data_IF_879564272468
#
_entry.id   IF_879564272468
#
_cell.length_a   1.000
_cell.length_b   1.000
_cell.length_c   1.000
_cell.angle_alpha   90.00
_cell.angle_beta   90.00
_cell.angle_gamma   90.00
#
_symmetry.space_group_name_H-M   'P 1'
#
loop_
_entity.id
_entity.type
_entity.pdbx_description
1 polymer ?
#
# COMPACT_ATOMS: atom_id res chain seq x y z
N UNK A 1 -8.14 -8.74 -28.82
CA UNK A 1 -7.62 -8.78 -27.19
C UNK A 1 -7.70 -9.99 -26.42
N UNK A 2 -6.45 -10.29 -26.07
CA UNK A 2 -6.24 -11.76 -25.78
C UNK A 2 -7.05 -11.70 -23.66
N UNK A 3 -6.89 -10.21 -23.64
CA UNK A 3 -7.13 -9.65 -21.69
C UNK A 3 -6.28 -10.21 -21.03
N UNK A 4 -6.17 -9.52 -19.61
CA UNK A 4 -5.17 -9.61 -18.98
C UNK A 4 -5.59 -10.07 -17.51
N UNK A 5 -4.75 -10.68 -16.53
CA UNK A 5 -5.22 -10.53 -15.14
C UNK A 5 -5.69 -9.41 -14.67
N UNK A 6 -6.14 -9.64 -13.35
CA UNK A 6 -7.03 -8.27 -12.37
C UNK A 6 -5.72 -7.50 -12.08
N UNK A 7 -4.55 -7.80 -11.51
CA UNK A 7 -3.53 -6.83 -11.34
C UNK A 7 -3.02 -5.46 -12.21
N UNK A 8 -2.79 -6.38 -13.43
CA UNK A 8 -2.19 -5.17 -14.60
C UNK A 8 -3.51 -4.98 -15.00
N UNK A 9 -4.28 -5.32 -15.24
CA UNK A 9 -5.61 -4.40 -15.65
C UNK A 9 -6.09 -2.70 -14.82
N UNK A 10 -5.89 -3.33 -13.51
CA UNK A 10 -5.44 -2.13 -12.24
C UNK A 10 -4.87 -1.49 -12.62
N UNK A 11 -3.36 -1.89 -12.56
CA UNK A 11 -1.70 -1.24 -12.79
C UNK A 11 -2.59 -0.30 -14.09
N UNK A 12 -2.95 -0.73 -14.88
CA UNK A 12 -3.39 0.15 -16.12
C UNK A 12 -4.40 1.10 -16.04
N UNK A 13 -5.62 0.67 -15.36
CA UNK A 13 -6.58 1.86 -14.88
C UNK A 13 -6.16 2.79 -13.74
N UNK A 14 -4.73 3.09 -13.19
CA UNK A 14 -4.41 3.96 -12.59
C UNK A 14 -3.31 4.74 -13.18
N UNK A 15 -3.04 4.28 -14.11
CA UNK A 15 -1.75 5.08 -15.06
C UNK A 15 -0.47 4.63 -14.22
N UNK A 16 -0.32 3.38 -13.42
CA UNK A 16 1.00 2.64 -13.20
C UNK A 16 2.37 2.97 -14.24
N UNK A 17 1.52 2.77 -15.29
CA UNK A 17 3.07 2.41 -16.46
C UNK A 17 3.09 3.21 -17.33
N UNK A 18 2.02 4.80 -17.23
CA UNK A 18 2.25 5.75 -18.34
C UNK A 18 3.23 6.93 -17.74
N UNK A 19 3.21 6.74 -16.26
CA UNK A 19 3.93 7.77 -15.44
C UNK A 19 5.07 7.65 -14.68
N UNK A 20 5.39 5.45 -14.46
CA UNK A 20 6.28 5.12 -14.05
C UNK A 20 6.21 4.75 -12.41
N UNK A 21 5.04 5.31 -11.52
CA UNK A 21 4.89 5.61 -10.95
C UNK A 21 4.67 4.22 -9.82
N UNK A 22 4.70 4.12 -8.42
CA UNK A 22 4.27 2.83 -8.16
C UNK A 22 2.49 3.50 -7.48
N UNK A 23 2.03 2.28 -7.35
CA UNK A 23 0.93 1.83 -7.26
C UNK A 23 0.27 1.10 -6.03
N UNK A 24 -0.31 1.48 -4.97
CA UNK A 24 -0.84 0.69 -3.53
C UNK A 24 -2.16 0.92 -4.04
N UNK A 25 -2.59 -0.58 -3.91
CA UNK A 25 -4.50 -1.02 -3.61
C UNK A 25 -4.46 -1.60 -2.18
N UNK A 26 -5.48 -0.69 -1.70
CA UNK A 26 -5.13 -0.58 -0.58
C UNK A 26 -6.68 -1.49 0.15
N UNK A 27 -6.95 -2.77 -0.70
CA UNK A 27 -7.84 -3.50 -0.58
C UNK A 27 -7.86 -4.38 1.35
N UNK A 28 -7.90 -5.50 1.65
CA UNK A 28 -8.44 -6.48 2.15
C UNK A 28 -6.67 -6.78 2.76
N UNK A 29 -6.64 -7.14 1.47
CA UNK A 29 -4.53 -7.14 1.51
C UNK A 29 -4.23 -5.45 0.94
N UNK A 30 -3.00 -5.19 1.03
CA UNK A 30 -2.05 -4.27 0.08
C UNK A 30 -1.55 -4.84 -0.78
N UNK A 31 -1.39 -3.95 -2.16
CA UNK A 31 -0.98 -4.77 -3.18
C UNK A 31 -0.01 -3.79 -3.40
N UNK A 32 1.15 -3.74 -3.64
CA UNK A 32 1.92 -2.57 -4.38
C UNK A 32 2.30 -3.33 -5.92
N UNK A 33 2.17 -2.56 -6.60
CA UNK A 33 2.41 -2.89 -7.80
C UNK A 33 3.47 -1.30 -8.41
N UNK A 34 4.58 -1.71 -9.68
CA UNK A 34 5.17 -1.17 -9.79
C UNK A 34 5.75 -1.16 -11.54
N UNK A 35 6.05 -0.44 -12.16
CA UNK A 35 6.67 -0.89 -13.42
C UNK A 35 7.92 -1.26 -13.19
N UNK A 36 8.36 -1.63 -14.15
CA UNK A 36 10.20 -1.87 -14.39
C UNK A 36 10.28 -2.30 -15.99
N UNK A 37 11.42 -1.91 -16.13
CA UNK A 37 12.08 -1.93 -17.65
C UNK A 37 12.91 -3.20 -17.92
N UNK A 38 13.41 -3.93 -16.79
CA UNK A 38 14.01 -4.94 -16.57
C UNK A 38 14.00 -6.03 -15.28
N UNK A 39 13.99 -7.20 -15.59
CA UNK A 39 13.39 -7.99 -14.40
C UNK A 39 14.69 -7.73 -13.77
N UNK A 40 14.63 -7.79 -12.22
CA UNK A 40 16.04 -8.24 -11.25
C UNK A 40 15.26 -9.43 -10.53
N UNK A 41 15.81 -10.70 -10.21
CA UNK A 41 15.93 -11.70 -9.59
C UNK A 41 16.39 -11.87 -8.14
N UNK A 42 17.25 -9.90 -7.69
CA UNK A 42 18.07 -10.04 -6.60
C UNK A 42 16.94 -9.38 -5.75
N UNK A 43 15.57 -9.03 -5.79
CA UNK A 43 14.72 -8.28 -5.00
C UNK A 43 13.36 -9.08 -5.32
N UNK A 44 12.65 -8.95 -4.00
CA UNK A 44 11.27 -9.38 -3.59
C UNK A 44 10.26 -9.10 -4.35
N UNK A 45 9.48 -9.95 -4.84
CA UNK A 45 8.23 -9.47 -5.69
C UNK A 45 7.68 -10.84 -6.89
N UNK A 46 6.80 -10.43 -7.48
CA UNK A 46 6.58 -11.57 -8.23
C UNK A 46 6.40 -10.77 -9.84
N UNK A 47 7.31 -11.22 -10.73
CA UNK A 47 7.14 -10.07 -11.91
C UNK A 47 6.28 -10.78 -12.89
N UNK A 48 5.28 -9.76 -13.49
CA UNK A 48 4.09 -10.25 -14.56
C UNK A 48 4.52 -9.54 -15.63
N UNK A 49 4.79 -10.34 -16.90
CA UNK A 49 5.04 -10.08 -18.14
C UNK A 49 3.68 -9.91 -18.92
N UNK A 50 3.32 -8.83 -19.39
CA UNK A 50 2.48 -8.50 -20.82
C UNK A 50 2.74 -7.65 -21.32
N UNK A 51 2.11 -7.35 -22.69
CA UNK A 51 1.70 -6.51 -23.66
C UNK A 51 0.23 -5.56 -23.95
N UNK A 52 0.65 -4.45 -23.92
CA UNK A 52 -0.68 -3.71 -24.57
C UNK A 52 -0.68 -3.59 -25.91
N UNK A 53 0.21 -3.66 -26.49
CA UNK A 53 0.55 -3.07 -27.74
C UNK A 53 0.80 -4.72 -28.93
N UNK A 54 0.86 -5.77 -28.17
CA UNK A 54 1.74 -6.67 -28.54
C UNK A 54 3.09 -6.95 -29.24
N UNK A 55 4.09 -5.75 -29.34
CA UNK A 55 5.29 -5.26 -29.64
C UNK A 55 6.14 -5.08 -28.57
N UNK A 56 5.69 -4.53 -27.38
CA UNK A 56 6.56 -4.27 -26.33
C UNK A 56 6.31 -4.93 -24.83
N UNK A 57 7.26 -5.55 -24.31
CA UNK A 57 6.53 -6.30 -22.89
C UNK A 57 7.37 -5.28 -21.89
N UNK A 58 5.64 -5.35 -21.41
CA UNK A 58 5.61 -4.42 -20.03
C UNK A 58 5.89 -5.57 -18.81
N UNK A 59 6.88 -4.56 -17.74
CA UNK A 59 7.18 -5.69 -16.91
C UNK A 59 6.60 -5.36 -15.42
N UNK A 60 5.48 -5.76 -14.58
CA UNK A 60 4.57 -5.29 -13.45
C UNK A 60 5.27 -6.17 -12.58
N UNK A 61 5.81 -5.94 -11.11
CA UNK A 61 6.50 -6.08 -10.07
C UNK A 61 5.70 -5.67 -9.27
N UNK A 62 5.35 -6.86 -8.31
CA UNK A 62 3.96 -6.79 -7.48
C UNK A 62 4.24 -7.50 -6.39
N UNK A 63 4.03 -6.71 -5.03
CA UNK A 63 4.41 -7.51 -4.08
C UNK A 63 2.57 -7.45 -3.29
N UNK A 64 2.84 -7.91 -2.13
CA UNK A 64 1.70 -7.81 -1.18
C UNK A 64 1.84 -7.91 0.58
N UNK A 65 1.45 -7.33 1.44
CA UNK A 65 1.24 -7.12 2.33
C UNK A 65 -0.36 -7.93 2.90
N UNK A 66 -0.72 -8.49 3.32
CA UNK A 66 -1.45 -9.90 3.05
C UNK A 66 -2.87 -9.35 3.83
N UNK A 67 -2.57 -8.45 5.19
CA UNK A 67 -3.10 -8.04 6.01
C UNK A 67 -3.10 -6.52 6.03
N UNK A 68 -3.85 -5.66 5.30
CA UNK A 68 -3.88 -3.91 5.55
C UNK A 68 -5.36 -3.85 5.80
N UNK A 69 -6.52 -3.67 4.74
CA UNK A 69 -7.71 -3.72 5.49
C UNK A 69 -8.24 -4.27 6.32
N UNK A 70 -8.08 -5.76 6.18
CA UNK A 70 -8.21 -6.80 7.39
C UNK A 70 -7.69 -6.85 8.22
N UNK A 71 -6.38 -5.92 8.64
CA UNK A 71 -6.35 -5.86 10.06
C UNK A 71 -6.86 -4.60 10.85
N UNK A 72 -7.26 -4.02 9.87
CA UNK A 72 -7.89 -2.77 10.56
C UNK A 72 -9.82 -2.77 10.44
N UNK A 73 -10.02 -3.78 9.77
CA UNK A 73 -11.32 -4.73 10.09
C UNK A 73 -11.36 -5.24 10.99
N UNK A 74 -10.70 -5.82 11.53
CA UNK A 74 -10.31 -7.06 12.35
C UNK A 74 -10.45 -6.06 13.75
N UNK A 75 -9.58 -5.02 13.40
CA UNK A 75 -9.53 -4.67 15.08
C UNK A 75 -10.50 -3.56 15.52
N UNK A 76 -11.35 -2.75 13.98
CA UNK A 76 -12.49 -2.18 14.41
C UNK A 76 -13.92 -2.98 14.69
N UNK A 77 -13.87 -3.92 13.94
CA UNK A 77 -14.72 -4.90 14.05
C UNK A 77 -15.50 -5.75 15.03
N UNK A 78 -14.16 -6.34 14.66
CA UNK A 78 -14.33 -8.12 15.97
C UNK A 78 -13.42 -7.47 17.71
N UNK A 79 -12.51 -6.45 17.76
CA UNK A 79 -11.96 -6.08 18.79
C UNK A 79 -12.65 -5.24 19.21
N UNK A 80 -12.71 -3.77 18.57
CA UNK A 80 -13.64 -3.03 19.53
C UNK A 80 -14.97 -3.17 18.74
N UNK A 81 -15.53 -3.82 17.81
CA UNK A 81 -17.15 -4.11 18.13
C UNK A 81 -17.90 -2.90 17.55
N UNK A 82 -17.01 -1.91 16.64
CA UNK A 82 -17.48 -0.64 16.11
C UNK A 82 -17.75 -0.98 14.86
N UNK A 83 -18.86 0.03 13.89
CA UNK A 83 -19.11 -0.05 12.83
C UNK A 83 -18.78 0.54 11.55
N UNK A 84 -17.93 1.86 12.05
CA UNK A 84 -17.57 2.71 11.21
C UNK A 84 -16.18 3.31 11.36
N UNK A 85 -15.32 2.19 10.55
CA UNK A 85 -14.00 3.17 10.57
C UNK A 85 -13.31 4.46 10.77
N UNK A 86 -14.24 5.14 10.48
CA UNK A 86 -13.88 7.05 10.20
C UNK A 86 -13.97 7.48 11.44
N UNK A 87 -15.08 7.00 12.43
CA UNK A 87 -15.57 7.43 13.41
C UNK A 87 -13.90 7.32 14.24
N UNK A 88 -13.29 5.91 14.41
CA UNK A 88 -12.06 5.52 15.46
C UNK A 88 -11.05 6.63 14.51
N UNK A 89 -11.37 7.40 13.75
CA UNK A 89 -10.34 8.47 13.70
C UNK A 89 -10.88 9.87 13.08
N UNK A 90 -11.85 9.81 14.01
CA UNK A 90 -12.39 11.26 14.27
C UNK A 90 -11.83 11.96 15.32
N UNK A 91 -11.25 13.06 14.54
CA UNK A 91 -10.81 14.27 15.76
C UNK A 91 -9.22 13.96 16.37
N UNK A 92 -8.52 12.62 15.37
CA UNK A 92 -6.84 12.55 15.50
C UNK A 92 -6.43 14.14 15.16
N UNK A 93 -5.78 13.95 16.35
CA UNK A 93 -5.03 15.24 15.72
C UNK A 93 -3.75 15.20 15.20
N UNK A 94 -4.06 15.61 13.57
CA UNK A 94 -2.41 14.96 12.41
C UNK A 94 -1.44 15.69 13.06
N UNK A 95 -1.10 16.65 13.64
CA UNK A 95 0.34 16.87 14.53
C UNK A 95 1.04 16.08 15.61
N UNK A 96 0.32 15.34 16.09
CA UNK A 96 0.65 14.31 16.85
C UNK A 96 0.66 12.49 16.88
N UNK A 97 0.84 12.69 15.28
CA UNK A 97 1.10 11.44 14.24
C UNK A 97 2.64 10.89 14.66
N UNK A 98 3.18 9.74 14.68
CA UNK A 98 4.31 9.33 15.20
C UNK A 98 4.61 9.66 16.63
N UNK A 99 4.14 9.89 17.43
CA UNK A 99 4.29 10.46 19.04
C UNK A 99 4.16 9.21 19.42
N UNK A 100 2.97 8.33 19.22
CA UNK A 100 2.90 6.68 19.91
C UNK A 100 3.83 5.94 19.94
N UNK A 101 4.03 6.03 21.24
CA UNK A 101 5.15 4.17 20.99
C UNK A 101 4.72 2.87 21.01
N UNK A 102 3.34 2.67 21.11
CA UNK A 102 3.06 1.86 20.95
C UNK A 102 3.25 1.11 18.77
N UNK A 103 3.51 0.11 19.66
CA UNK A 103 3.99 -0.78 17.62
C UNK A 103 2.65 -1.96 17.40
N UNK A 104 2.25 -1.70 16.35
CA UNK A 104 1.45 -3.20 15.45
C UNK A 104 2.08 -3.39 14.71
N UNK A 105 2.16 -5.35 14.96
CA UNK A 105 2.66 -5.66 13.89
C UNK A 105 1.41 -6.58 12.57
N UNK A 106 1.44 -6.10 11.31
CA UNK A 106 0.07 -6.32 10.74
C UNK A 106 -0.27 -7.48 10.53
N UNK A 107 0.95 -8.78 10.82
CA UNK A 107 0.84 -9.70 9.86
C UNK A 107 0.00 -11.10 10.19
N UNK A 108 -1.41 -10.91 10.74
CA UNK A 108 -2.40 -11.39 11.23
C UNK A 108 -2.62 -12.67 10.47
N UNK A 109 -2.35 -13.32 9.19
CA UNK A 109 -2.47 -14.53 8.18
C UNK A 109 -1.01 -14.35 7.55
N UNK A 110 -0.10 -14.45 8.45
CA UNK A 110 1.23 -14.86 7.47
C UNK A 110 1.51 -13.58 6.94
N UNK A 111 2.79 -14.03 6.03
CA UNK A 111 3.34 -13.01 5.03
C UNK A 111 3.74 -13.78 3.88
N UNK A 112 3.27 -13.16 2.41
CA UNK A 112 4.23 -13.54 1.45
C UNK A 112 4.81 -13.29 0.82
N UNK A 113 5.05 -12.05 0.92
CA UNK A 113 6.57 -11.20 -0.07
C UNK A 113 7.59 -10.74 1.12
N UNK A 114 7.52 -10.08 2.16
CA UNK A 114 8.60 -9.43 2.90
C UNK A 114 9.09 -10.41 3.64
N UNK A 115 8.81 -11.77 4.59
CA UNK A 115 9.13 -12.84 5.25
C UNK A 115 9.18 -14.10 4.22
N UNK A 116 8.20 -14.22 3.14
CA UNK A 116 7.23 -15.65 3.23
C UNK A 116 7.40 -16.71 3.83
N UNK A 117 7.29 -15.95 5.14
CA UNK A 117 6.80 -17.01 6.61
C UNK A 117 5.13 -17.04 6.61
N UNK A 118 4.44 -18.35 6.24
CA UNK A 118 2.70 -18.46 6.47
C UNK A 118 2.70 -18.30 7.69
N UNK A 119 3.17 -18.55 9.28
CA UNK A 119 3.28 -19.22 10.22
C UNK A 119 3.42 -17.89 11.13
N UNK A 120 3.84 -17.09 10.77
CA UNK A 120 3.63 -15.59 10.98
C UNK A 120 2.17 -15.04 11.88
N UNK A 121 2.34 -14.48 12.83
CA UNK A 121 0.67 -13.45 13.53
C UNK A 121 1.03 -12.39 14.05
N UNK A 122 0.21 -11.59 13.92
CA UNK A 122 0.15 -9.91 14.29
C UNK A 122 0.60 -9.87 15.99
N UNK A 123 0.73 -8.84 16.66
CA UNK A 123 1.54 -8.50 17.90
C UNK A 123 1.26 -6.96 17.90
N UNK A 124 1.09 -6.57 19.38
CA UNK A 124 1.18 -5.04 20.10
C UNK A 124 2.21 -5.33 20.72
N UNK A 125 3.13 -4.50 20.63
CA UNK A 125 4.44 -4.23 21.33
C UNK A 125 4.29 -3.11 21.72
N UNK A 126 4.10 -2.83 23.22
CA UNK A 126 4.62 -1.49 24.05
C UNK A 126 2.88 -0.98 24.71
N UNK A 127 2.55 -2.00 24.76
CA UNK A 127 1.10 -1.71 25.60
C UNK A 127 1.63 -1.30 27.01
N UNK A 128 1.01 -0.61 27.56
CA UNK A 128 1.05 0.52 28.85
C UNK A 128 -0.47 0.67 29.36
N UNK A 129 -0.42 0.49 30.92
CA UNK A 129 -1.42 1.34 31.59
C UNK A 129 -2.56 1.99 31.03
N UNK A 130 -2.02 3.12 30.53
CA UNK A 130 -2.07 4.64 29.77
C UNK A 130 -2.62 4.17 28.29
N UNK A 131 -2.64 3.33 27.55
CA UNK A 131 -2.71 2.85 26.58
C UNK A 131 -4.02 3.13 25.91
N UNK A 132 -4.67 4.27 24.92
CA UNK A 132 -5.51 4.47 24.80
C UNK A 132 -6.52 3.52 23.26
N UNK A 133 -7.53 3.16 23.64
CA UNK A 133 -8.18 3.24 22.39
C UNK A 133 -8.05 3.64 21.36
N UNK A 134 -7.79 4.94 20.86
CA UNK A 134 -6.95 5.37 19.95
C UNK A 134 -5.78 5.60 19.41
N UNK A 135 -5.13 5.28 20.72
CA UNK A 135 -3.48 5.19 20.25
C UNK A 135 -3.20 3.78 19.51
N UNK A 136 -3.79 2.11 19.70
CA UNK A 136 -4.16 0.94 19.59
C UNK A 136 -4.90 2.06 17.69
N UNK A 137 -5.36 1.86 17.72
CA UNK A 137 -5.98 2.48 16.04
C UNK A 137 -5.22 3.14 15.69
N UNK A 138 -4.47 4.15 15.72
CA UNK A 138 -3.16 4.70 15.06
C UNK A 138 -2.56 3.51 14.67
N UNK A 139 -1.65 3.13 15.79
CA UNK A 139 -0.55 1.94 15.64
C UNK A 139 -1.24 1.21 14.93
N UNK A 140 -2.10 0.56 14.74
CA UNK A 140 -2.59 -0.53 13.66
C UNK A 140 -2.28 -0.13 12.36
N UNK A 141 -2.95 1.26 12.37
CA UNK A 141 -2.28 2.31 10.53
C UNK A 141 -1.13 2.17 10.60
N UNK A 142 -0.30 2.59 11.49
CA UNK A 142 0.84 2.79 11.41
C UNK A 142 1.73 1.38 11.23
N UNK A 143 1.70 0.61 11.64
CA UNK A 143 2.27 -0.70 11.61
C UNK A 143 2.27 -1.51 10.35
N UNK A 144 0.63 -0.98 9.80
CA UNK A 144 0.46 -1.20 8.26
C UNK A 144 0.94 -0.83 7.08
N UNK A 145 1.84 0.46 7.34
CA UNK A 145 2.27 1.55 6.82
C UNK A 145 3.75 1.03 6.80
N UNK A 146 3.94 0.82 8.14
CA UNK A 146 5.53 -0.06 7.98
C UNK A 146 5.72 -1.19 7.00
N UNK A 147 4.69 -1.80 7.44
CA UNK A 147 4.75 -3.13 6.50
C UNK A 147 4.99 -3.05 4.97
N UNK A 148 4.35 -1.78 4.45
CA UNK A 148 4.25 -1.14 3.31
C UNK A 148 5.20 -0.45 2.89
N UNK A 149 5.93 0.07 3.99
CA UNK A 149 7.84 0.99 3.59
C UNK A 149 8.64 -0.33 3.89
N UNK A 150 8.44 -1.47 4.38
CA UNK A 150 9.30 -2.57 4.11
C UNK A 150 9.03 -3.05 2.70
N UNK A 151 7.67 -3.69 2.49
CA UNK A 151 7.16 -3.90 1.01
C UNK A 151 8.41 -3.21 -0.27
N UNK A 152 8.27 -2.06 -0.23
CA UNK A 152 9.02 -1.12 -1.01
C UNK A 152 9.87 -1.49 -0.61
N UNK A 153 11.34 -1.34 0.39
CA UNK A 153 12.31 -1.71 0.76
C UNK A 153 12.77 -3.20 -0.18
N UNK A 154 12.24 -4.25 -0.13
CA UNK A 154 12.58 -5.63 -0.20
C UNK A 154 12.05 -5.99 -1.98
N UNK A 155 11.40 -4.99 -2.48
CA UNK A 155 11.18 -4.67 -3.80
C UNK A 155 11.94 -4.05 -4.46
N UNK A 156 13.23 -3.65 -3.72
CA UNK A 156 13.91 -2.15 -4.64
C UNK A 156 13.52 -1.36 -5.59
N UNK A 157 12.43 -0.83 -4.89
CA UNK A 157 11.68 0.70 -5.32
C UNK A 157 13.14 1.34 -4.79
N UNK A 158 13.40 2.45 -5.31
CA UNK A 158 14.04 3.27 -5.27
C UNK A 158 13.47 4.58 -4.63
N UNK A 159 14.31 5.45 -4.40
CA UNK A 159 13.38 7.35 -3.89
C UNK A 159 12.99 7.40 -4.78
N UNK A 160 13.79 7.89 -6.24
CA UNK A 160 13.41 8.55 -7.31
C UNK A 160 12.13 7.99 -8.04
N UNK A 161 11.96 6.60 -8.05
CA UNK A 161 10.62 5.58 -8.13
C UNK A 161 9.84 5.99 -7.47
N UNK A 162 9.83 6.19 -6.19
CA UNK A 162 8.63 6.71 -4.97
C UNK A 162 8.74 7.94 -4.69
N UNK A 163 8.77 8.78 -6.16
CA UNK A 163 8.42 10.26 -5.63
C UNK A 163 6.84 10.55 -5.55
N UNK A 164 6.02 9.54 -6.20
CA UNK A 164 4.88 9.74 -5.54
C UNK A 164 4.34 8.23 -5.58
N UNK A 165 3.63 8.33 -4.61
CA UNK A 165 2.93 6.72 -4.52
C UNK A 165 1.02 6.98 -4.87
N UNK A 166 1.03 6.53 -5.93
CA UNK A 166 -0.70 6.43 -5.55
C UNK A 166 -1.50 5.01 -5.04
N UNK A 167 -2.68 5.71 -4.44
CA UNK A 167 -2.94 5.09 -3.64
C UNK A 167 -4.92 4.66 -3.99
N UNK A 168 -5.32 3.53 -4.18
CA UNK A 168 -6.47 3.25 -4.41
C UNK A 168 -7.22 2.14 -3.66
N UNK A 169 -8.34 1.95 -3.66
CA UNK A 169 -8.91 0.95 -2.68
C UNK A 169 -10.36 1.66 -1.25
N UNK A 170 -10.45 1.15 -0.87
CA UNK A 170 -11.44 1.20 0.13
C UNK A 170 -10.76 1.65 1.54
N UNK A 171 -9.20 1.52 1.97
CA UNK A 171 -8.33 2.07 2.92
C UNK A 171 -7.88 3.57 2.61
N UNK A 172 -8.27 3.61 0.84
CA UNK A 172 -7.80 5.06 0.96
C UNK A 172 -8.59 5.95 0.45
N UNK A 173 -10.04 5.72 1.67
CA UNK A 173 -10.84 6.78 1.76
C UNK A 173 -10.72 7.48 2.89
N UNK A 174 -10.18 6.96 3.97
CA UNK A 174 -9.51 7.31 5.41
C UNK A 174 -8.44 8.07 5.01
N UNK A 175 -8.36 9.67 4.99
CA UNK A 175 -7.68 10.47 5.19
C UNK A 175 -6.39 10.73 6.14
N UNK A 176 -6.79 10.40 7.38
CA UNK A 176 -5.95 9.91 8.55
C UNK A 176 -4.31 9.29 8.15
N UNK A 177 -5.61 7.82 7.30
CA UNK A 177 -4.33 6.68 6.97
C UNK A 177 -3.16 7.50 5.62
N UNK A 178 -3.88 8.04 4.98
CA UNK A 178 -3.07 8.42 3.86
C UNK A 178 -1.93 9.38 4.29
N UNK A 179 -2.76 10.31 5.29
CA UNK A 179 -1.29 10.89 5.88
C UNK A 179 -0.09 10.26 6.50
N UNK A 180 -0.14 9.47 7.50
CA UNK A 180 0.25 8.04 7.87
C UNK A 180 1.14 7.87 6.56
N UNK A 181 0.83 6.77 5.55
CA UNK A 181 1.28 6.41 4.55
C UNK A 181 2.21 7.69 3.88
N UNK A 182 1.85 8.90 3.68
CA UNK A 182 3.03 9.71 3.46
C UNK A 182 3.97 10.11 4.39
N UNK A 183 3.83 10.28 5.31
CA UNK A 183 4.74 10.53 6.45
C UNK A 183 5.40 9.07 7.10
N UNK A 184 5.47 7.89 6.75
CA UNK A 184 6.12 6.72 7.34
C UNK A 184 7.00 6.48 5.73
N UNK A 185 6.37 6.69 4.31
CA UNK A 185 7.04 6.48 3.34
C UNK A 185 8.05 7.66 3.25
N UNK A 186 7.80 8.72 3.87
CA UNK A 186 8.59 10.49 3.59
C UNK A 186 8.67 10.36 1.76
N UNK A 187 7.06 10.21 0.95
CA UNK A 187 7.04 10.20 -0.65
C UNK A 187 5.42 11.09 -0.19
N UNK A 188 5.48 11.34 -1.42
CA UNK A 188 3.66 11.98 -1.95
C UNK A 188 2.75 10.85 -2.22
N UNK A 189 1.78 11.08 -1.53
CA UNK A 189 0.90 10.51 -1.58
C UNK A 189 -0.24 10.91 -2.27
N UNK A 190 -0.93 10.27 -3.12
CA UNK A 190 -2.10 10.63 -4.16
C UNK A 190 -3.18 10.14 -4.13
N UNK A 191 -4.17 10.36 -3.30
CA UNK A 191 -5.56 9.52 -3.55
C UNK A 191 -6.17 9.45 -4.65
N UNK A 192 -6.41 8.03 -5.53
CA UNK A 192 -7.23 8.07 -6.72
C UNK A 192 -8.64 8.50 -6.79
N UNK A 193 -9.66 8.96 -7.55
CA UNK A 193 -10.45 9.10 -7.31
C UNK A 193 -11.26 7.40 -7.62
N UNK A 194 -12.25 7.05 -6.46
CA UNK A 194 -12.95 5.42 -7.43
C UNK A 194 -13.56 5.68 -8.65
N UNK A 195 -12.99 4.45 -8.74
CA UNK A 195 -13.31 3.92 -10.50
C UNK A 195 -12.65 3.54 -11.33
N UNK A 196 -10.78 3.31 -11.05
CA UNK A 196 -9.80 2.46 -11.40
C UNK A 196 -9.51 1.29 -10.95
N UNK A 197 -10.57 0.37 -10.91
CA UNK A 197 -10.75 -0.64 -10.83
C UNK A 197 -10.18 -1.40 -12.17
N UNK A 198 -9.98 -3.18 -12.15
CA UNK A 198 -9.29 -3.84 -12.93
C UNK A 198 -10.05 -3.83 -14.69
N UNK A 199 -11.30 -3.82 -14.22
CA UNK A 199 -12.74 -3.81 -15.53
C UNK A 199 -12.85 -2.14 -15.78
N UNK A 200 -12.30 -1.12 -15.39
CA UNK A 200 -11.51 -0.31 -15.34
C UNK A 200 -10.44 0.17 -16.84
N UNK A 201 -9.70 -1.06 -15.93
CA UNK A 201 -8.14 -1.16 -16.99
C UNK A 201 -8.61 -1.86 -18.28
N UNK A 202 -9.23 -2.78 -19.00
CA UNK A 202 -9.88 -3.48 -19.72
C UNK A 202 -10.57 -2.95 -20.39
N UNK A 203 -11.43 -1.83 -19.88
CA UNK A 203 -12.51 -0.61 -21.02
C UNK A 203 -11.14 0.51 -21.36
N UNK A 204 -10.06 0.99 -20.88
CA UNK A 204 -9.24 1.31 -21.95
C UNK A 204 -8.39 0.77 -22.63
N UNK A 205 -7.94 -0.50 -22.13
CA UNK A 205 -7.69 -1.38 -23.30
C UNK A 205 -8.24 -2.06 -24.69
N UNK A 206 -9.78 -2.22 -24.82
CA UNK A 206 -10.40 -2.25 -25.23
C UNK A 206 -10.99 -1.08 -26.18
N UNK A 207 -11.22 0.30 -25.54
CA UNK A 207 -11.15 1.83 -26.38
C UNK A 207 -9.44 1.48 -27.34
N UNK A 208 -8.71 1.64 -26.68
CA UNK A 208 -7.27 1.62 -27.30
C UNK A 208 -7.35 0.48 -29.04
N UNK A 209 -7.77 -0.69 -28.49
CA UNK A 209 -7.70 -2.04 -29.52
C UNK A 209 -8.60 -1.25 -30.98
N UNK A 210 -10.14 -0.64 -30.17
CA UNK A 210 -11.23 -0.26 -31.18
C UNK A 210 -10.60 0.77 -32.43
N UNK A 211 -9.95 1.92 -31.73
CA UNK A 211 -9.45 3.43 -32.68
C UNK A 211 -8.20 3.01 -32.25
N UNK A 212 -7.24 3.36 -33.44
CA UNK A 212 -6.06 3.50 -34.34
C UNK A 212 -5.73 5.03 -33.41
N UNK A 213 -6.54 5.83 -33.60
CA UNK A 213 -5.91 7.38 -33.42
C UNK A 213 -6.27 7.30 -31.67
N UNK A 214 -6.83 6.69 -30.32
CA UNK A 214 -6.91 6.75 -29.29
C UNK A 214 -4.86 6.01 -28.60
N UNK A 215 -4.19 6.85 -27.89
CA UNK A 215 -3.04 6.59 -27.14
C UNK A 215 -3.48 6.26 -25.59
N UNK A 216 -3.25 5.32 -24.65
CA UNK A 216 -2.99 4.87 -23.99
C UNK A 216 -2.94 5.69 -22.76
N UNK A 217 -1.91 6.53 -23.19
CA UNK A 217 -1.33 7.69 -21.95
C UNK A 217 -2.32 8.52 -22.16
N UNK A 218 -3.10 9.00 -23.68
CA UNK A 218 -3.91 10.27 -23.52
C UNK A 218 -5.13 9.39 -23.03
N UNK A 219 -5.93 8.83 -22.51
CA UNK A 219 -6.91 7.84 -22.27
C UNK A 219 -6.30 7.72 -21.03
N UNK A 220 -5.64 7.63 -20.10
CA UNK A 220 -5.28 7.39 -18.68
C UNK A 220 -5.36 9.13 -18.16
N UNK A 221 -4.63 10.06 -18.79
CA UNK A 221 -4.47 11.35 -18.51
C UNK A 221 -6.24 12.16 -18.23
N UNK A 222 -6.67 11.37 -19.03
CA UNK A 222 -7.94 11.95 -19.34
C UNK A 222 -9.10 12.07 -18.45
N UNK A 223 -8.53 10.44 -18.15
CA UNK A 223 -9.57 9.89 -17.15
C UNK A 223 -9.12 9.23 -15.56
N UNK A 224 -7.71 9.16 -15.31
CA UNK A 224 -7.43 9.22 -13.87
C UNK A 224 -7.02 10.35 -13.54
N UNK A 225 -7.74 10.68 -12.38
CA UNK A 225 -8.25 12.06 -11.59
C UNK A 225 -7.64 11.63 -10.50
N UNK A 226 -6.99 12.48 -9.49
CA UNK A 226 -6.65 12.87 -8.26
C UNK A 226 -7.58 13.46 -7.34
N UNK A 227 -8.39 12.61 -6.24
CA UNK A 227 -8.78 13.49 -5.53
C UNK A 227 -8.26 14.30 -4.54
N UNK A 228 -7.05 13.76 -3.69
CA UNK A 228 -6.38 14.63 -3.01
C UNK A 228 -4.89 13.85 -3.14
N UNK A 229 -3.86 14.85 -2.56
CA UNK A 229 -2.83 14.69 -2.19
C UNK A 229 -2.25 15.08 -0.64
N UNK A 230 -1.47 14.08 -0.52
CA UNK A 230 -0.74 14.29 0.72
C UNK A 230 0.82 14.36 0.82
N UNK A 231 1.25 15.30 1.29
CA UNK A 231 2.74 15.10 1.58
C UNK A 231 3.25 15.38 2.77
N UNK A 232 4.29 14.57 3.03
CA UNK A 232 4.80 14.20 4.10
C UNK A 232 5.18 15.34 4.90
N UNK A 233 4.89 14.97 6.08
CA UNK A 233 5.46 15.84 7.30
C UNK A 233 6.96 15.81 7.42
N UNK A 234 7.54 17.48 7.56
CA UNK A 234 9.22 16.78 7.98
C UNK A 234 9.53 16.66 9.39
N UNK A 235 8.44 17.32 10.51
CA UNK A 235 8.43 17.10 11.82
C UNK A 235 8.24 15.75 12.49
N UNK A 236 7.41 15.06 11.39
CA UNK A 236 7.06 13.28 11.82
C UNK A 236 8.16 12.52 11.05
N UNK A 237 8.70 12.93 10.07
CA UNK A 237 10.32 12.16 9.18
C UNK A 237 11.40 10.87 10.43
N UNK A 238 11.51 11.80 11.31
CA UNK A 238 12.46 11.59 12.37
C UNK A 238 11.70 10.63 13.58
N UNK A 239 10.72 11.26 13.77
CA UNK A 239 9.47 9.68 14.53
C UNK A 239 9.56 8.62 14.14
N UNK A 240 8.74 8.94 12.73
CA UNK A 240 8.79 7.55 12.20
C UNK A 240 10.10 6.83 11.40
N UNK A 241 11.22 7.38 11.41
CA UNK A 241 12.25 6.34 10.96
C UNK A 241 12.51 6.00 12.55
N UNK A 242 13.25 6.40 13.82
CA UNK A 242 12.99 5.64 14.89
C UNK A 242 12.55 4.61 14.75
N UNK A 243 10.97 5.18 14.67
CA UNK A 243 9.97 3.83 14.90
C UNK A 243 9.96 2.97 13.97
N UNK A 244 10.17 3.05 13.37
CA UNK A 244 10.72 1.94 11.84
C UNK A 244 11.72 0.78 11.97
N UNK A 245 12.91 1.67 12.71
CA UNK A 245 14.16 0.84 13.15
C UNK A 245 13.48 -0.06 13.93
N UNK A 246 12.15 0.65 14.87
CA UNK A 246 12.42 -0.31 16.17
C UNK A 246 11.39 -1.32 15.70
N UNK A 247 10.24 -1.33 14.34
CA UNK A 247 9.42 -1.87 13.93
C UNK A 247 9.93 -3.10 13.37
N UNK A 248 11.41 -2.92 12.80
CA UNK A 248 12.38 -4.08 11.53
C UNK A 248 12.76 -5.24 12.65
N UNK A 249 12.70 -4.86 13.98
CA UNK A 249 13.29 -5.98 14.67
C UNK A 249 12.80 -6.90 15.43
N UNK A 250 10.74 -6.57 15.27
CA UNK A 250 9.77 -7.24 16.01
C UNK A 250 10.12 -8.62 15.02
N UNK A 251 10.50 -8.51 13.83
CA UNK A 251 10.13 -10.13 13.23
C UNK A 251 11.36 -10.98 13.54
N UNK A 252 12.50 -10.61 14.43
CA UNK A 252 13.69 -11.22 14.92
C UNK A 252 13.38 -11.74 16.00
N UNK A 253 12.45 -11.32 16.93
CA UNK A 253 12.60 -11.21 18.21
C UNK A 253 11.23 -12.22 18.25
N UNK A 254 9.84 -12.32 17.53
CA UNK A 254 8.51 -12.92 17.48
C UNK A 254 8.98 -14.70 16.51
N UNK A 255 9.77 -14.74 15.59
CA UNK A 255 9.86 -15.60 14.23
C UNK A 255 9.62 -17.34 15.27
N UNK A 256 10.73 -17.20 16.75
CA UNK A 256 10.75 -18.45 17.08
C UNK A 256 9.56 -18.92 18.29
N UNK A 257 8.69 -17.99 18.08
CA UNK A 257 7.51 -17.79 18.97
C UNK A 257 6.05 -19.06 17.78
N UNK A 258 6.53 -19.20 16.75
CA UNK A 258 5.56 -19.30 15.66
C UNK A 258 6.23 -20.27 14.87
N UNK A 259 7.49 -20.71 15.02
CA UNK A 259 8.34 -21.47 14.31
C UNK A 259 8.59 -22.87 15.13
N UNK A 260 8.04 -23.72 15.49
CA UNK A 260 8.15 -25.06 16.10
C UNK A 260 8.57 -25.94 14.83
#
# INVERSE_FOLDING_TARGET
LTGTGDNPAAAIATGCFAKGYPVLSLGTSGVLMYPKKKINFEVKGKNILFSMDGKDVLILVQGVVQSTGSSLAWWVKNTLQADDFMEETTGVDLKHLGENELMFYPHLVGDKTIYQDPELRGSFVGIGTDTTRKEMTIAVMEGIAFAVKQLVSVMGVSKEELARLKVTGGGAKNEVWMQILADVLNTKVEQLESGAGAGYGIALCAAVAGDENLSMNDLIEQTVSIKNTFIPRQYNRELYEQKYQKYLRVYDALKHIYQE
#
